data_IF_095657087705
#
_entry.id   IF_095657087705
#
_cell.length_a   1.000
_cell.length_b   1.000
_cell.length_c   1.000
_cell.angle_alpha   90.00
_cell.angle_beta   90.00
_cell.angle_gamma   90.00
#
_symmetry.space_group_name_H-M   'P 1'
#
loop_
_entity.id
_entity.type
_entity.pdbx_description
1 polymer ?
#
# COMPACT_ATOMS: atom_id res chain seq x y z
N UNK A 1 16.41 13.60 -1.98
CA UNK A 1 15.40 13.49 -0.87
C UNK A 1 14.02 13.05 -1.48
N UNK A 2 14.05 12.06 -2.99
CA UNK A 2 12.49 11.82 -3.18
C UNK A 2 12.02 10.43 -1.99
N UNK A 3 12.78 9.75 -1.73
CA UNK A 3 11.81 8.56 -0.57
C UNK A 3 11.54 9.42 0.45
N UNK A 4 11.59 10.36 1.43
CA UNK A 4 10.84 10.96 2.60
C UNK A 4 9.82 11.95 1.59
N UNK A 5 9.40 12.66 0.71
CA UNK A 5 8.28 12.42 0.43
C UNK A 5 7.18 11.47 0.09
N UNK A 6 8.00 10.61 -0.25
CA UNK A 6 6.83 9.44 -0.67
C UNK A 6 6.72 8.59 0.52
N UNK A 7 7.36 8.52 1.56
CA UNK A 7 7.01 8.28 3.28
C UNK A 7 5.88 8.93 3.78
N UNK A 8 6.09 10.60 3.24
CA UNK A 8 4.62 11.48 3.78
C UNK A 8 3.55 11.21 3.24
N UNK A 9 3.91 10.87 1.72
CA UNK A 9 2.41 10.67 0.95
C UNK A 9 2.11 9.32 1.38
N UNK A 10 2.79 8.57 1.24
CA UNK A 10 2.13 6.56 1.09
C UNK A 10 2.05 6.04 2.21
N UNK A 11 3.12 6.20 3.29
CA UNK A 11 3.23 5.10 4.56
C UNK A 11 1.99 5.85 5.42
N UNK A 12 1.66 3.75 5.64
CA UNK A 12 0.55 3.89 6.09
C UNK A 12 -0.94 4.57 5.37
N UNK A 13 -0.94 4.53 4.39
CA UNK A 13 -2.26 4.96 3.68
C UNK A 13 -2.74 3.66 2.82
N UNK A 14 -4.10 4.10 2.80
CA UNK A 14 -4.89 2.54 1.73
C UNK A 14 -4.34 3.35 0.48
N UNK A 15 -4.09 2.31 -0.31
CA UNK A 15 -3.86 2.21 -1.57
C UNK A 15 -4.54 1.09 -2.80
N UNK A 16 -4.37 1.34 -3.84
CA UNK A 16 -4.88 0.05 -4.83
C UNK A 16 -3.92 0.16 -6.21
N UNK A 17 -4.47 -0.95 -6.88
CA UNK A 17 -3.42 -0.85 -8.25
C UNK A 17 -4.33 0.07 -8.81
N UNK A 18 -4.13 0.52 -9.95
CA UNK A 18 -4.11 1.54 -11.05
C UNK A 18 -5.72 0.47 -12.15
N UNK A 19 -4.99 -0.83 -12.23
CA UNK A 19 -5.73 -1.46 -12.99
C UNK A 19 -6.82 -2.83 -12.19
N UNK A 20 -7.21 -2.27 -10.94
CA UNK A 20 -8.00 -2.48 -10.21
C UNK A 20 -7.41 -3.48 -8.99
N UNK A 21 -7.98 -4.72 -8.27
CA UNK A 21 -7.11 -5.44 -7.67
C UNK A 21 -7.74 -5.09 -6.04
N UNK A 22 -7.26 -5.79 -4.54
CA UNK A 22 -7.85 -5.38 -3.41
C UNK A 22 -7.46 -3.70 -2.63
N UNK A 23 -8.17 -3.46 -1.98
CA UNK A 23 -7.19 -2.73 -1.12
C UNK A 23 -6.45 -3.03 -0.45
N UNK A 24 -5.24 -2.08 -0.24
CA UNK A 24 -3.81 -2.55 0.56
C UNK A 24 -3.20 -1.08 1.39
N UNK A 25 -2.77 -1.74 2.16
CA UNK A 25 -1.76 -0.53 2.84
C UNK A 25 -0.09 -0.18 3.06
N UNK A 26 0.02 0.88 2.38
CA UNK A 26 1.72 0.90 2.35
C UNK A 26 2.52 0.70 3.86
N UNK A 27 3.01 -0.64 3.80
CA UNK A 27 3.90 -1.02 5.38
C UNK A 27 5.31 0.12 5.25
N UNK A 28 5.44 -0.15 4.07
CA UNK A 28 6.93 0.57 3.82
C UNK A 28 7.34 1.13 2.16
N UNK A 29 8.48 2.03 2.36
CA UNK A 29 9.02 2.89 1.12
C UNK A 29 10.18 1.85 0.94
N UNK A 30 10.95 1.79 0.21
CA UNK A 30 11.82 0.59 0.02
C UNK A 30 12.65 1.33 -1.29
N UNK A 31 13.73 2.05 -1.32
CA UNK A 31 14.92 2.41 -2.57
C UNK A 31 15.16 1.09 -3.06
N UNK A 32 15.00 0.40 -4.07
CA UNK A 32 15.74 -0.13 -4.81
C UNK A 32 16.54 0.45 -6.10
N UNK A 33 17.34 -0.85 -7.05
CA UNK A 33 17.84 0.11 -8.35
C UNK A 33 17.34 1.00 -8.99
N UNK A 34 16.04 0.60 -9.45
CA UNK A 34 14.64 0.49 -10.39
C UNK A 34 14.37 1.85 -10.14
N UNK A 35 14.41 2.26 -8.41
CA UNK A 35 14.06 3.24 -8.09
C UNK A 35 12.83 2.95 -6.76
N UNK A 36 12.27 4.12 -6.49
CA UNK A 36 11.26 3.88 -4.79
C UNK A 36 10.78 3.02 -5.11
N UNK A 37 9.87 1.92 -4.65
CA UNK A 37 8.68 1.17 -4.54
C UNK A 37 8.04 1.03 -3.27
N UNK A 38 6.85 1.06 -2.88
CA UNK A 38 5.69 0.66 -2.21
C UNK A 38 5.47 -0.82 -1.39
N UNK A 39 6.23 -1.19 -0.53
CA UNK A 39 5.73 -2.07 0.26
C UNK A 39 4.49 -2.74 0.15
N UNK A 40 3.62 -2.86 -0.09
CA UNK A 40 2.12 -3.12 0.21
C UNK A 40 1.89 -4.53 0.79
N UNK A 41 0.68 -4.46 1.55
CA UNK A 41 0.25 -5.45 2.74
C UNK A 41 -1.31 -5.67 2.22
N UNK A 42 -1.90 -6.62 2.17
CA UNK A 42 -3.62 -6.99 2.12
C UNK A 42 -3.95 -8.07 2.61
N UNK A 43 -5.07 -8.30 2.60
CA UNK A 43 -6.14 -9.67 3.12
C UNK A 43 -6.68 -10.23 1.90
N UNK A 44 -6.28 -10.97 1.31
CA UNK A 44 -6.90 -11.64 -0.05
C UNK A 44 -8.07 -12.23 -0.26
N UNK A 45 -8.51 -12.79 1.15
CA UNK A 45 -10.03 -13.06 1.17
C UNK A 45 -10.40 -12.88 3.08
N UNK A 46 -11.98 -12.05 3.20
CA UNK A 46 -11.83 -12.22 4.47
C UNK A 46 -12.23 -13.00 5.43
N UNK A 47 -12.00 -14.30 5.32
CA UNK A 47 -11.59 -15.57 6.00
C UNK A 47 -10.07 -16.19 6.03
N UNK A 48 -9.39 -15.76 5.80
CA UNK A 48 -8.42 -15.72 5.31
C UNK A 48 -7.60 -14.81 6.53
N UNK A 49 -6.89 -15.11 7.55
CA UNK A 49 -5.62 -14.63 8.33
C UNK A 49 -4.41 -14.11 8.29
N UNK A 50 -3.94 -14.78 6.49
CA UNK A 50 -2.65 -14.73 5.85
C UNK A 50 -2.86 -13.31 5.22
N UNK A 51 -1.44 -12.64 6.08
CA UNK A 51 -1.44 -11.12 5.16
C UNK A 51 -0.55 -11.58 3.97
N UNK A 52 -1.19 -11.03 2.68
CA UNK A 52 -0.32 -10.73 1.52
C UNK A 52 1.02 -9.86 1.40
N UNK A 53 1.84 -9.33 1.41
CA UNK A 53 2.98 -8.41 0.54
C UNK A 53 3.35 -8.47 -0.80
N UNK A 54 3.41 -7.41 -1.27
CA UNK A 54 3.98 -7.28 -2.59
C UNK A 54 4.65 -5.91 -2.87
N UNK A 55 5.97 -5.88 -3.32
CA UNK A 55 6.48 -4.07 -3.88
C UNK A 55 5.74 -3.64 -5.44
N UNK A 56 5.20 -2.74 -4.86
CA UNK A 56 4.63 -1.63 -6.36
C UNK A 56 5.33 -0.42 -6.58
N UNK A 57 5.60 -0.32 -7.92
CA UNK A 57 5.53 1.03 -8.33
C UNK A 57 4.95 2.09 -8.09
N UNK A 58 5.54 3.59 -7.66
CA UNK A 58 4.67 4.51 -7.33
C UNK A 58 3.71 4.75 -8.18
N UNK A 59 3.80 4.51 -9.71
CA UNK A 59 3.01 4.94 -10.52
C UNK A 59 2.23 3.71 -11.10
N UNK A 60 2.04 2.91 -10.64
CA UNK A 60 1.32 1.66 -10.50
C UNK A 60 -0.41 1.66 -9.23
N UNK A 61 -0.12 2.85 -8.61
CA UNK A 61 -0.72 2.77 -7.14
C UNK A 61 -1.37 3.64 -7.61
N UNK A 62 -2.99 4.28 -6.77
CA UNK A 62 -3.83 5.03 -6.43
C UNK A 62 -4.02 4.70 -4.73
N UNK A 63 -3.77 6.40 -4.36
CA UNK A 63 -4.58 6.63 -2.84
C UNK A 63 -6.21 6.30 -2.88
N UNK A 64 -6.81 5.41 -2.05
CA UNK A 64 -7.67 5.27 -2.34
C UNK A 64 -7.93 6.45 -1.05
N UNK A 65 -9.37 6.71 -1.98
CA UNK A 65 -9.78 8.22 -1.10
C UNK A 65 -11.20 7.69 -0.35
N UNK A 66 -10.94 7.77 1.22
CA UNK A 66 -11.69 7.80 1.48
C UNK A 66 -11.44 7.05 3.44
N UNK A 67 -10.95 7.32 4.39
CA UNK A 67 -10.88 7.81 5.34
C UNK A 67 -9.45 6.38 5.62
N UNK A 68 -8.94 7.01 7.35
CA UNK A 68 -7.98 5.89 7.43
C UNK A 68 -8.58 4.24 7.40
N UNK A 69 -7.29 3.11 7.78
CA UNK A 69 -7.93 1.91 8.12
C UNK A 69 -9.22 1.89 9.19
N UNK A 70 -10.59 1.57 8.51
CA UNK A 70 -11.54 1.56 9.68
C UNK A 70 -11.14 0.41 10.03
N UNK A 71 -10.59 0.64 11.85
CA UNK A 71 -10.80 -0.70 12.43
C UNK A 71 -11.66 -1.79 12.47
N UNK A 72 -11.63 -2.43 12.12
CA UNK A 72 -12.45 -3.98 12.12
C UNK A 72 -12.82 -3.75 13.53
N UNK A 73 -13.75 -3.48 14.18
CA UNK A 73 -13.82 -4.27 16.13
C UNK A 73 -15.02 -5.38 15.86
N UNK A 74 -13.88 -5.91 16.04
CA UNK A 74 -14.40 -7.99 16.72
C UNK A 74 -15.12 -7.52 17.66
#
# INVERSE_FOLDING_TARGET
MPTEALRKRFLQKTVRLKTGGPLMTVDAVIETQSGPMLECCWFDLQWRTKIERAPFTVDSVLLAGGQGPQAFTV
#
